data_IF_353094450985
#
_entry.id   IF_353094450985
#
_cell.length_a   1.000
_cell.length_b   1.000
_cell.length_c   1.000
_cell.angle_alpha   90.00
_cell.angle_beta   90.00
_cell.angle_gamma   90.00
#
_symmetry.space_group_name_H-M   'P 1'
#
loop_
_entity.id
_entity.type
_entity.pdbx_description
1 polymer ?
#
# COMPACT_ATOMS: atom_id res chain seq x y z
N UNK A 1 6.18 14.34 -18.60
CA UNK A 1 6.19 13.59 -17.64
C UNK A 1 5.67 12.73 -17.00
N UNK A 2 4.53 12.09 -17.20
CA UNK A 2 3.96 10.43 -16.77
C UNK A 2 4.59 9.07 -17.96
N UNK A 3 5.73 9.28 -18.72
CA UNK A 3 6.15 8.60 -19.42
C UNK A 3 7.12 7.81 -18.52
N UNK A 4 8.02 9.00 -17.74
CA UNK A 4 9.47 8.45 -17.28
C UNK A 4 8.74 7.70 -16.11
N UNK A 5 7.43 7.70 -15.07
CA UNK A 5 7.38 6.97 -14.38
C UNK A 5 6.68 5.93 -14.54
N UNK A 6 6.26 5.55 -15.50
CA UNK A 6 5.64 4.28 -16.47
C UNK A 6 7.09 3.83 -16.48
N UNK A 7 8.02 4.04 -17.14
CA UNK A 7 9.38 3.33 -17.79
C UNK A 7 10.21 3.12 -16.56
N UNK A 8 10.13 3.61 -15.38
CA UNK A 8 10.68 3.59 -13.97
C UNK A 8 9.75 2.64 -12.88
N UNK A 9 8.80 2.69 -13.51
CA UNK A 9 7.94 1.33 -12.71
C UNK A 9 7.97 0.00 -13.36
N UNK A 10 8.10 -0.04 -14.57
CA UNK A 10 8.39 -0.91 -15.75
C UNK A 10 9.95 -1.58 -15.44
N UNK A 11 10.67 -0.44 -15.30
CA UNK A 11 12.66 -0.83 -14.69
C UNK A 11 12.79 -1.38 -13.19
N UNK A 12 11.61 -1.13 -12.38
CA UNK A 12 11.87 -1.54 -11.03
C UNK A 12 12.81 -0.65 -10.28
N UNK A 13 12.65 0.74 -10.43
CA UNK A 13 13.73 2.09 -10.55
C UNK A 13 13.65 1.92 -8.89
N UNK A 14 12.41 1.87 -8.36
CA UNK A 14 11.26 2.14 -7.28
C UNK A 14 12.15 1.52 -5.87
N UNK A 15 12.15 -0.08 -6.53
CA UNK A 15 11.84 -0.89 -5.62
C UNK A 15 13.80 -0.79 -5.40
N UNK A 16 14.20 -0.86 -6.52
CA UNK A 16 15.74 -0.81 -5.95
C UNK A 16 16.35 0.30 -5.58
N UNK A 17 15.71 1.50 -5.34
CA UNK A 17 16.37 2.96 -4.99
C UNK A 17 16.06 2.87 -3.33
N UNK A 18 14.78 2.18 -3.02
CA UNK A 18 13.95 1.58 -1.60
C UNK A 18 15.09 0.75 -0.78
N UNK A 19 15.07 -0.17 -1.81
CA UNK A 19 16.49 -1.77 -0.56
C UNK A 19 17.91 -0.89 -1.12
N UNK A 20 18.37 -0.26 -1.99
CA UNK A 20 19.25 0.30 -1.54
C UNK A 20 19.38 1.75 -0.62
N UNK A 21 18.52 2.68 -0.19
CA UNK A 21 18.26 3.38 0.78
C UNK A 21 17.81 3.01 2.13
N UNK A 22 16.98 1.52 1.96
CA UNK A 22 17.10 1.19 3.33
C UNK A 22 18.42 0.31 3.95
N UNK A 23 19.01 -0.25 3.43
CA UNK A 23 20.16 -0.95 3.85
C UNK A 23 21.40 0.26 4.53
N UNK A 24 20.86 1.45 3.72
CA UNK A 24 22.18 2.33 3.86
C UNK A 24 22.04 3.41 5.03
N UNK A 25 20.29 2.98 5.38
CA UNK A 25 19.75 3.76 6.37
C UNK A 25 20.19 3.27 7.73
N UNK A 26 20.18 1.72 8.09
CA UNK A 26 19.84 0.92 8.70
C UNK A 26 21.90 1.03 9.20
N UNK A 27 22.46 0.69 8.40
CA UNK A 27 24.08 0.82 8.59
C UNK A 27 24.67 1.90 9.10
N UNK A 28 23.89 3.38 8.77
CA UNK A 28 24.15 4.65 9.21
C UNK A 28 23.72 4.96 10.69
N UNK A 29 22.74 4.01 11.13
CA UNK A 29 21.87 3.76 12.58
C UNK A 29 23.14 2.95 13.70
N UNK A 30 23.73 2.52 12.95
CA UNK A 30 25.00 1.15 13.33
C UNK A 30 23.61 -0.45 13.44
N UNK A 31 23.05 -0.84 12.71
CA UNK A 31 22.39 -2.09 12.60
C UNK A 31 22.31 -2.80 11.54
N UNK A 32 22.01 -3.90 11.73
CA UNK A 32 22.24 -5.08 10.56
C UNK A 32 21.83 -4.60 9.16
N UNK A 33 22.29 -4.77 8.33
CA UNK A 33 21.73 -4.69 7.09
C UNK A 33 20.46 -4.97 6.39
N UNK A 34 20.04 -6.28 6.72
CA UNK A 34 18.57 -6.74 7.03
C UNK A 34 17.99 -6.92 8.30
N UNK A 35 16.85 -6.33 8.37
CA UNK A 35 16.11 -6.48 9.20
C UNK A 35 15.48 -7.80 10.11
N UNK A 36 15.09 -7.85 11.58
CA UNK A 36 14.96 -8.83 11.69
C UNK A 36 13.09 -9.19 11.77
N UNK A 37 12.73 -8.27 12.04
CA UNK A 37 11.29 -7.97 11.87
C UNK A 37 10.60 -7.35 10.87
N UNK A 38 9.48 -7.22 10.42
CA UNK A 38 8.36 -6.08 9.39
C UNK A 38 7.44 -5.93 10.29
N UNK A 39 6.48 -5.01 10.53
CA UNK A 39 5.35 -4.17 11.06
C UNK A 39 4.72 -4.56 9.73
N UNK A 40 3.33 -4.79 9.64
CA UNK A 40 2.77 -4.95 8.22
C UNK A 40 1.45 -3.79 8.34
N UNK A 41 1.22 -2.47 7.88
CA UNK A 41 0.06 -2.00 8.24
C UNK A 41 -0.93 -1.58 6.45
N UNK A 42 -1.86 -1.11 6.65
CA UNK A 42 -2.64 -0.84 5.69
C UNK A 42 -3.03 0.95 5.57
N UNK A 43 -2.25 0.89 4.56
CA UNK A 43 -2.76 2.81 4.12
C UNK A 43 -3.56 2.93 2.90
N UNK A 44 -4.41 3.89 3.00
CA UNK A 44 -5.20 4.20 2.32
C UNK A 44 -5.26 5.72 2.29
N UNK A 45 -4.52 5.88 0.62
CA UNK A 45 -4.73 7.02 0.11
C UNK A 45 -5.87 7.80 -0.99
N UNK A 46 -6.14 9.44 -0.47
CA UNK A 46 -7.28 9.60 -1.42
C UNK A 46 -6.66 10.00 -2.48
N UNK A 47 -7.53 9.05 -3.60
CA UNK A 47 -7.37 9.52 -4.83
C UNK A 47 -7.22 10.67 -5.43
N UNK A 48 -6.31 11.29 -6.71
CA UNK A 48 -6.68 12.61 -7.27
C UNK A 48 -7.89 12.62 -8.11
N UNK A 49 -8.80 13.79 -8.96
CA UNK A 49 -10.01 13.58 -9.31
C UNK A 49 -9.56 12.88 -10.86
N UNK A 50 -8.44 12.51 -11.33
CA UNK A 50 -7.73 12.13 -12.43
C UNK A 50 -7.63 10.70 -12.10
N UNK A 51 -7.85 9.92 -11.22
CA UNK A 51 -7.72 8.56 -11.02
C UNK A 51 -9.10 8.04 -11.52
N UNK A 52 -9.18 6.74 -12.67
CA UNK A 52 -10.19 6.05 -12.92
C UNK A 52 -11.05 5.40 -11.87
N UNK A 53 -11.76 5.44 -11.73
CA UNK A 53 -13.03 4.15 -10.83
C UNK A 53 -12.31 3.27 -10.52
N UNK A 54 -12.00 2.53 -12.17
CA UNK A 54 -11.44 1.07 -12.12
C UNK A 54 -10.90 0.58 -11.02
N UNK A 55 -9.24 1.66 -10.48
CA UNK A 55 -8.25 1.54 -10.00
C UNK A 55 -8.64 2.64 -8.85
N UNK A 56 -9.42 2.84 -8.03
CA UNK A 56 -9.41 3.47 -6.76
C UNK A 56 -11.03 3.15 -6.19
N UNK A 57 -11.09 2.61 -4.91
CA UNK A 57 -11.90 2.18 -3.79
C UNK A 57 -12.62 3.24 -2.70
N UNK A 58 -13.22 2.94 -2.12
CA UNK A 58 -14.04 3.70 -1.02
C UNK A 58 -13.45 2.97 0.49
N UNK A 59 -12.45 3.03 1.20
CA UNK A 59 -11.98 2.63 2.69
C UNK A 59 -12.78 3.26 3.74
N UNK A 60 -14.22 2.67 3.87
CA UNK A 60 -15.05 3.28 4.96
C UNK A 60 -14.98 3.73 6.21
N UNK A 61 -13.48 2.73 6.99
CA UNK A 61 -13.24 2.68 7.92
C UNK A 61 -12.23 4.43 8.41
N UNK A 62 -11.57 4.43 7.14
CA UNK A 62 -10.87 5.99 6.89
C UNK A 62 -11.99 7.06 6.43
N UNK A 63 -12.94 6.45 6.16
CA UNK A 63 -14.08 7.67 4.99
C UNK A 63 -13.15 8.22 3.65
N UNK A 64 -11.89 7.39 3.42
CA UNK A 64 -11.76 7.70 1.87
C UNK A 64 -11.42 7.45 0.59
N UNK A 65 -11.89 7.61 -0.21
CA UNK A 65 -11.88 7.72 -1.61
C UNK A 65 -10.52 7.41 -2.17
N UNK A 66 -10.20 6.89 -2.34
CA UNK A 66 -8.27 6.32 -3.26
C UNK A 66 -8.25 4.89 -3.53
N UNK A 67 -6.71 5.33 -3.08
CA UNK A 67 -6.19 3.53 -3.51
C UNK A 67 -5.31 2.77 -1.86
N UNK A 68 -6.40 1.73 -1.23
CA UNK A 68 -5.55 1.12 -0.08
C UNK A 68 -4.04 0.25 -0.53
N UNK A 69 -3.30 0.51 0.11
CA UNK A 69 -2.02 -0.45 -0.16
C UNK A 69 -1.61 -1.52 1.26
N UNK A 70 -1.16 -2.66 1.44
CA UNK A 70 0.07 -2.21 2.63
C UNK A 70 1.24 -2.57 2.26
N UNK A 71 1.32 -1.67 3.74
CA UNK A 71 2.86 -1.40 3.71
C UNK A 71 4.00 -2.31 4.51
N UNK A 72 4.77 -2.74 4.16
CA UNK A 72 5.76 -3.08 5.57
C UNK A 72 6.95 -2.51 5.91
N UNK A 73 7.01 -1.92 7.25
CA UNK A 73 8.09 -1.12 7.67
C UNK A 73 9.01 -2.09 8.56
N UNK A 74 9.81 -1.87 8.34
CA UNK A 74 10.90 -2.14 9.70
C UNK A 74 11.03 -1.97 11.08
N UNK A 75 11.18 -2.77 11.76
CA UNK A 75 11.10 -2.56 13.76
C UNK A 75 12.47 -1.49 13.40
N UNK A 76 12.65 -0.42 14.30
CA UNK A 76 13.48 -0.06 15.45
C UNK A 76 14.01 -0.40 16.73
N UNK A 77 14.78 -1.53 16.25
CA UNK A 77 15.66 -2.15 17.10
C UNK A 77 16.62 -1.46 17.39
N UNK A 78 17.02 -1.32 19.06
CA UNK A 78 18.34 -1.10 19.04
C UNK A 78 19.31 -1.88 18.98
N UNK A 79 20.48 -1.51 18.68
CA UNK A 79 21.95 -2.30 17.47
C UNK A 79 22.37 -2.96 18.65
N UNK A 80 21.80 -4.31 18.19
CA UNK A 80 22.48 -5.17 19.53
C UNK A 80 21.57 -6.56 19.81
N UNK A 81 20.66 -5.84 20.10
CA UNK A 81 19.39 -6.93 20.29
C UNK A 81 19.09 -7.92 19.55
N UNK A 82 18.99 -9.39 19.58
CA UNK A 82 18.08 -10.36 19.00
C UNK A 82 16.68 -10.53 18.85
N UNK A 83 15.84 -10.10 18.30
CA UNK A 83 14.42 -9.92 18.67
C UNK A 83 13.72 -11.81 18.71
N UNK A 84 12.97 -11.80 19.41
CA UNK A 84 12.25 -13.13 19.22
C UNK A 84 10.61 -12.72 18.41
N UNK A 85 10.54 -12.32 17.25
CA UNK A 85 9.82 -12.04 16.43
C UNK A 85 8.75 -13.27 16.38
N UNK A 86 7.31 -12.78 16.68
CA UNK A 86 6.67 -13.62 17.35
C UNK A 86 5.72 -14.11 15.87
N UNK A 87 5.88 -14.95 15.12
CA UNK A 87 5.12 -15.46 13.67
C UNK A 87 3.30 -14.79 14.09
N UNK A 88 3.14 -13.63 12.75
CA UNK A 88 2.05 -13.21 12.83
C UNK A 88 1.24 -13.51 11.88
N UNK A 89 0.09 -14.37 11.30
CA UNK A 89 -0.83 -15.11 10.13
C UNK A 89 -1.64 -13.44 9.97
N UNK A 90 -1.62 -13.61 8.45
CA UNK A 90 -2.61 -12.74 8.00
C UNK A 90 -3.99 -13.63 7.74
N UNK A 91 -5.07 -12.97 8.81
CA UNK A 91 -6.36 -13.48 8.52
C UNK A 91 -6.65 -13.58 7.36
N UNK A 92 -7.67 -13.96 6.81
CA UNK A 92 -8.60 -13.80 5.25
C UNK A 92 -9.16 -12.57 5.08
N UNK A 93 -8.87 -11.75 3.78
CA UNK A 93 -8.98 -10.34 3.65
C UNK A 93 -10.69 -10.40 3.80
N UNK A 94 -11.17 -9.28 4.69
CA UNK A 94 -12.34 -9.04 4.39
C UNK A 94 -12.50 -8.40 3.09
N UNK A 95 -13.53 -8.81 2.48
CA UNK A 95 -13.84 -7.71 1.05
C UNK A 95 -14.65 -6.40 1.37
N UNK A 96 -13.93 -5.41 1.55
CA UNK A 96 -14.31 -4.21 1.85
C UNK A 96 -15.91 -4.08 1.00
N UNK A 97 -17.36 -3.75 1.54
CA UNK A 97 -18.51 -3.39 0.70
C UNK A 97 -18.29 -2.49 -0.34
N UNK A 98 -18.54 -3.41 -1.48
CA UNK A 98 -19.12 -2.76 -2.88
C UNK A 98 -20.14 -1.42 -2.41
N UNK A 99 -20.12 -0.19 -2.52
CA UNK A 99 -21.54 0.78 -2.31
C UNK A 99 -22.78 -0.05 -3.13
N UNK A 100 -23.55 0.85 -2.22
CA UNK A 100 -25.57 0.39 -3.28
C UNK A 100 -24.85 1.46 -4.76
N UNK A 101 -24.70 0.08 -5.48
CA UNK A 101 -25.37 0.95 -7.20
C UNK A 101 -26.37 1.56 -7.13
N UNK A 102 -26.65 3.16 -7.65
CA UNK A 102 -27.66 3.91 -8.26
C UNK A 102 -28.47 3.07 -8.96
N UNK A 103 -29.19 2.45 -8.66
CA UNK A 103 -29.96 1.68 -9.88
C UNK A 103 -30.82 3.14 -10.73
N UNK A 104 -30.11 3.51 -11.82
CA UNK A 104 -30.83 4.63 -12.88
C UNK A 104 -31.89 3.41 -13.50
N UNK A 105 -33.47 4.31 -13.33
CA UNK A 105 -34.42 3.38 -13.65
C UNK A 105 -34.39 3.66 -15.01
N UNK A 106 -34.79 2.42 -15.56
CA UNK A 106 -35.10 1.96 -17.02
C UNK A 106 -36.56 3.34 -17.13
N UNK A 107 -36.47 4.73 -18.03
CA UNK A 107 -37.60 4.77 -18.64
C UNK A 107 -37.78 4.22 -19.57
N UNK A 108 -38.63 3.39 -20.02
CA UNK A 108 -39.18 2.34 -20.79
C UNK A 108 -40.44 3.82 -21.47
N UNK A 109 -39.97 4.41 -22.90
CA UNK A 109 -40.80 4.57 -23.92
C UNK A 109 -41.10 3.81 -24.90
N UNK A 110 -41.87 2.88 -25.55
CA UNK A 110 -42.72 2.63 -26.24
C UNK A 110 -43.37 3.74 -27.18
N UNK A 111 -43.50 3.80 -28.19
CA UNK A 111 -43.82 5.23 -29.01
C UNK A 111 -43.14 6.82 -29.17
#
# INVERSE_FOLDING_TARGET
MYWYFTRWEEAGVTEKLLATLWVTARVQQGRAPQPSAGIIDSQTVKGADTVGRDSRGYDAGKKINGRKRFIITDTPEPAGHRDRARRVVAGPRRRQDRPPGHLHARSQLDL
#
